data_IF_369779129057
#
_entry.id   IF_369779129057
#
_cell.length_a   1.000
_cell.length_b   1.000
_cell.length_c   1.000
_cell.angle_alpha   90.00
_cell.angle_beta   90.00
_cell.angle_gamma   90.00
#
_symmetry.space_group_name_H-M   'P 1'
#
loop_
_entity.id
_entity.type
_entity.pdbx_description
1 polymer ?
#
# COMPACT_ATOMS: atom_id res chain seq x y z
N UNK A 1 21.76 -7.44 2.64
CA UNK A 1 21.07 -5.95 1.98
C UNK A 1 21.08 -4.86 2.40
N UNK A 2 21.47 -3.85 1.85
CA UNK A 2 21.80 -2.54 2.14
C UNK A 2 20.82 -1.29 1.40
N UNK A 3 19.71 -1.11 1.65
CA UNK A 3 18.81 -0.19 1.46
C UNK A 3 19.59 1.33 1.49
N UNK A 4 19.36 2.19 0.05
CA UNK A 4 19.80 3.68 0.43
C UNK A 4 18.64 4.34 1.74
N UNK A 5 19.29 5.53 2.22
CA UNK A 5 17.79 6.12 2.96
C UNK A 5 16.56 6.89 2.01
N UNK A 6 15.61 6.60 2.32
CA UNK A 6 14.76 7.06 1.23
C UNK A 6 14.50 8.54 1.28
N UNK A 7 15.04 9.32 0.53
CA UNK A 7 15.08 11.05 0.26
C UNK A 7 13.61 11.80 0.20
N UNK A 8 12.74 10.73 -0.34
CA UNK A 8 11.54 11.49 -0.19
C UNK A 8 10.82 11.31 1.47
N UNK A 9 10.89 10.49 1.85
CA UNK A 9 10.50 10.50 3.48
C UNK A 9 11.27 10.73 4.11
N UNK A 10 12.24 11.43 4.07
CA UNK A 10 13.22 11.88 4.86
C UNK A 10 13.37 14.05 4.65
N UNK A 11 12.85 14.14 3.03
CA UNK A 11 12.07 15.46 2.96
C UNK A 11 10.71 15.93 3.12
N UNK A 12 9.65 14.61 3.21
CA UNK A 12 8.31 14.57 4.11
C UNK A 12 8.73 15.13 5.44
N UNK A 13 9.49 14.45 6.79
CA UNK A 13 9.30 14.18 7.52
C UNK A 13 9.91 15.76 7.72
N UNK A 14 10.61 16.75 6.98
CA UNK A 14 10.81 18.05 7.63
C UNK A 14 9.29 19.12 7.28
N UNK A 15 8.86 18.65 5.67
CA UNK A 15 8.07 19.77 5.57
C UNK A 15 6.49 19.38 5.40
N UNK A 16 6.17 18.29 4.89
CA UNK A 16 4.62 17.47 5.38
C UNK A 16 4.23 18.37 6.10
N UNK A 17 4.44 18.70 7.77
CA UNK A 17 3.26 18.95 8.19
C UNK A 17 3.60 20.58 8.91
N UNK A 18 4.71 21.41 8.25
CA UNK A 18 5.36 22.95 7.87
C UNK A 18 4.62 23.76 7.07
N UNK A 19 5.07 22.77 6.01
CA UNK A 19 4.42 23.87 4.90
C UNK A 19 3.65 24.42 4.71
N UNK A 20 3.19 25.94 4.13
CA UNK A 20 1.95 26.11 3.63
C UNK A 20 1.10 25.87 2.90
N UNK A 21 1.80 25.46 1.50
CA UNK A 21 1.90 24.08 0.50
C UNK A 21 2.20 23.59 -0.19
N UNK A 22 1.69 21.91 -0.23
CA UNK A 22 2.22 21.13 -0.43
C UNK A 22 2.36 21.10 -1.40
N UNK A 23 2.92 20.57 -2.59
CA UNK A 23 2.47 20.36 -3.86
C UNK A 23 3.58 18.83 -4.66
N UNK A 24 4.04 18.39 -3.52
CA UNK A 24 4.89 17.08 -3.88
C UNK A 24 3.80 15.99 -3.62
N UNK A 25 2.90 15.58 -3.03
CA UNK A 25 1.78 14.83 -2.42
C UNK A 25 1.41 14.07 -3.92
N UNK A 26 0.67 13.12 -4.18
CA UNK A 26 0.38 12.37 -5.15
C UNK A 26 -0.72 11.23 -4.30
N UNK A 27 -1.13 11.29 -3.14
CA UNK A 27 -1.79 11.23 -2.09
C UNK A 27 -3.55 11.84 -2.29
N UNK A 28 -4.23 11.14 -2.31
CA UNK A 28 -5.81 11.61 -2.38
C UNK A 28 -6.18 12.21 -0.72
N UNK A 29 -6.88 13.69 -0.69
CA UNK A 29 -7.50 13.98 0.28
C UNK A 29 -7.89 12.24 1.35
N UNK A 30 -7.39 13.34 2.65
CA UNK A 30 -7.71 12.30 3.87
C UNK A 30 -9.34 12.64 4.12
N UNK A 31 -9.93 11.89 4.56
CA UNK A 31 -10.88 11.77 5.21
C UNK A 31 -10.91 11.19 6.82
N UNK A 32 -11.45 11.61 7.33
CA UNK A 32 -11.90 11.46 8.87
C UNK A 32 -12.47 9.93 8.74
N UNK A 33 -12.66 8.84 9.66
CA UNK A 33 -13.25 7.85 10.16
C UNK A 33 -14.51 8.14 9.83
N UNK A 34 -15.24 9.28 10.61
CA UNK A 34 -16.79 9.12 10.70
C UNK A 34 -17.02 9.54 9.21
N UNK A 35 -16.12 10.35 8.31
CA UNK A 35 -16.70 11.21 6.82
C UNK A 35 -16.66 9.94 6.00
N UNK A 36 -15.68 8.76 6.37
CA UNK A 36 -15.35 7.41 5.41
C UNK A 36 -16.96 6.48 5.58
N UNK A 37 -16.91 5.82 7.21
CA UNK A 37 -18.01 5.46 7.62
C UNK A 37 -19.51 6.01 7.05
N UNK A 38 -19.82 7.03 6.82
CA UNK A 38 -20.93 8.00 5.97
C UNK A 38 -20.77 7.45 4.71
N UNK A 39 -20.16 7.43 4.12
CA UNK A 39 -20.21 6.92 2.52
C UNK A 39 -21.00 6.10 2.34
N UNK A 40 -21.61 4.63 3.24
CA UNK A 40 -22.11 3.52 3.56
C UNK A 40 -23.20 3.36 4.01
N UNK A 41 -24.70 3.18 4.50
CA UNK A 41 -25.49 2.89 4.95
C UNK A 41 -24.93 1.90 6.37
N UNK A 42 -24.88 2.02 6.87
CA UNK A 42 -24.45 0.42 8.68
C UNK A 42 -23.28 0.73 8.58
N UNK A 43 -22.21 0.82 7.53
CA UNK A 43 -21.37 0.86 7.89
C UNK A 43 -20.70 1.09 8.88
N UNK A 44 -21.19 2.45 9.90
CA UNK A 44 -20.65 1.93 11.46
C UNK A 44 -20.54 1.25 12.27
N UNK A 45 -22.15 0.60 12.31
CA UNK A 45 -22.46 -0.21 13.31
C UNK A 45 -21.22 -1.56 13.18
N UNK A 46 -21.23 -2.07 11.20
CA UNK A 46 -20.49 -3.03 11.02
C UNK A 46 -18.80 -2.86 11.31
N UNK A 47 -18.47 -1.46 11.79
CA UNK A 47 -17.10 -1.39 12.31
C UNK A 47 -16.67 -1.76 13.53
N UNK A 48 -18.07 -1.09 14.13
CA UNK A 48 -18.15 -1.66 15.87
C UNK A 48 -18.31 -2.68 16.20
N UNK A 49 -18.55 -3.74 15.23
CA UNK A 49 -18.89 -4.95 15.14
C UNK A 49 -17.74 -5.50 14.82
N UNK A 50 -16.53 -5.28 14.70
CA UNK A 50 -15.35 -5.65 13.50
C UNK A 50 -14.62 -6.73 15.39
N UNK A 51 -14.75 -7.86 14.89
CA UNK A 51 -14.29 -9.04 15.63
C UNK A 51 -12.49 -9.17 15.45
N UNK A 52 -11.27 -8.52 16.63
CA UNK A 52 -9.91 -8.38 16.45
C UNK A 52 -10.08 -9.99 16.27
N UNK A 53 -9.66 -10.54 16.33
CA UNK A 53 -9.42 -12.04 15.96
C UNK A 53 -8.24 -11.89 14.65
N UNK A 54 -8.12 -13.13 14.98
CA UNK A 54 -7.05 -14.07 13.43
C UNK A 54 -7.74 -13.70 12.41
N UNK A 55 -7.69 -13.36 10.89
CA UNK A 55 -8.02 -13.27 10.04
C UNK A 55 -7.22 -14.50 8.87
N UNK A 56 -7.39 -15.16 7.68
CA UNK A 56 -6.82 -15.37 6.85
C UNK A 56 -5.52 -14.79 6.39
N UNK A 57 -4.80 -15.76 6.24
CA UNK A 57 -2.88 -15.31 6.34
C UNK A 57 -2.79 -14.16 4.50
N UNK A 58 -3.80 -14.37 3.55
CA UNK A 58 -3.42 -13.64 2.70
C UNK A 58 -4.86 -12.66 2.91
N UNK A 59 -5.28 -12.47 3.82
CA UNK A 59 -6.63 -11.57 4.20
C UNK A 59 -7.67 -11.19 3.77
N UNK A 60 -8.41 -10.91 4.46
CA UNK A 60 -9.95 -11.19 5.22
C UNK A 60 -11.03 -11.85 3.26
N UNK A 61 -11.49 -12.39 3.37
CA UNK A 61 -12.15 -13.27 1.88
C UNK A 61 -12.55 -11.95 1.47
N UNK A 62 -13.66 -11.31 2.19
CA UNK A 62 -14.63 -10.47 1.86
C UNK A 62 -13.87 -8.97 1.62
N UNK A 63 -12.63 -8.62 1.68
CA UNK A 63 -11.83 -7.43 1.03
C UNK A 63 -11.42 -8.46 -0.06
N UNK A 64 -10.75 -9.82 0.04
CA UNK A 64 -10.52 -9.73 -1.61
C UNK A 64 -10.94 -9.82 -2.65
N UNK A 65 -12.17 -10.06 -2.01
CA UNK A 65 -13.89 -10.08 -3.45
C UNK A 65 -13.45 -8.69 -3.76
N UNK A 66 -13.82 -7.65 -2.95
CA UNK A 66 -13.88 -6.40 -3.31
C UNK A 66 -13.11 -5.79 -4.22
N UNK A 67 -11.62 -6.30 -3.74
CA UNK A 67 -10.14 -5.54 -4.51
C UNK A 67 -10.54 -6.53 -6.06
N UNK A 68 -10.45 -7.93 -5.70
CA UNK A 68 -10.97 -8.74 -7.17
C UNK A 68 -11.74 -7.78 -8.06
N UNK A 69 -12.94 -7.28 -7.95
CA UNK A 69 -13.90 -6.55 -8.44
C UNK A 69 -13.59 -5.68 -9.15
N UNK A 70 -12.52 -4.47 -8.82
CA UNK A 70 -12.07 -3.79 -9.62
C UNK A 70 -11.17 -4.46 -11.40
N UNK A 71 -10.75 -5.54 -11.34
CA UNK A 71 -9.98 -5.86 -12.58
C UNK A 71 -10.79 -7.16 -13.63
N UNK A 72 -10.92 -7.39 -13.75
CA UNK A 72 -11.90 -8.02 -15.34
C UNK A 72 -11.47 -9.51 -15.18
N UNK A 73 -9.89 -9.68 -15.05
CA UNK A 73 -8.99 -11.17 -14.87
C UNK A 73 -8.60 -11.47 -13.52
N UNK A 74 -8.81 -11.01 -12.48
CA UNK A 74 -8.78 -10.96 -11.77
C UNK A 74 -9.76 -11.69 -10.12
N UNK A 75 -9.89 -13.09 -9.71
CA UNK A 75 -9.88 -13.85 -8.89
C UNK A 75 -9.73 -13.30 -7.35
N UNK A 76 -10.86 -13.35 -6.71
CA UNK A 76 -10.10 -13.47 -4.89
C UNK A 76 -8.93 -14.08 -4.85
N UNK A 77 -8.67 -14.86 -5.10
CA UNK A 77 -7.57 -16.24 -5.40
C UNK A 77 -5.98 -15.47 -5.58
N UNK A 78 -6.35 -14.29 -6.65
CA UNK A 78 -5.24 -13.81 -6.59
C UNK A 78 -4.75 -12.54 -6.23
N UNK A 79 -5.31 -12.27 -4.78
CA UNK A 79 -5.11 -11.55 -3.89
C UNK A 79 -4.23 -11.52 -2.59
N UNK A 80 -3.10 -10.95 -2.45
CA UNK A 80 -2.99 -11.11 -1.30
C UNK A 80 -3.14 -9.65 -0.79
N UNK A 81 -3.30 -9.34 0.53
CA UNK A 81 -3.10 -8.44 1.20
C UNK A 81 -1.64 -7.90 1.89
N UNK A 82 -1.39 -6.54 2.05
CA UNK A 82 -0.58 -6.06 2.28
C UNK A 82 -0.57 -4.56 3.46
N UNK A 83 0.08 -4.40 4.13
CA UNK A 83 -0.15 -3.65 5.24
C UNK A 83 0.37 -2.24 4.44
N UNK A 84 0.18 -1.67 3.93
CA UNK A 84 0.94 -0.95 2.77
C UNK A 84 1.11 -1.12 1.56
N UNK A 85 1.74 -0.42 0.50
CA UNK A 85 2.12 -0.70 -1.23
C UNK A 85 3.68 -0.77 -0.75
N UNK A 86 4.37 -0.55 0.11
CA UNK A 86 5.87 -0.14 1.04
C UNK A 86 6.22 -1.97 1.08
N UNK A 87 5.18 -2.46 1.87
CA UNK A 87 5.59 -4.10 2.40
C UNK A 87 5.10 -5.05 1.10
N UNK A 88 3.93 -4.80 0.18
CA UNK A 88 3.85 -5.63 -1.09
C UNK A 88 5.17 -5.32 -1.77
N UNK A 89 5.68 -4.23 -2.09
CA UNK A 89 6.64 -3.43 -2.76
C UNK A 89 8.14 -4.77 -2.31
N UNK A 90 8.19 -4.11 -1.26
CA UNK A 90 9.33 -5.50 -0.57
C UNK A 90 9.53 -6.69 -0.40
N UNK A 91 8.43 -7.12 -0.52
CA UNK A 91 7.89 -8.93 -0.53
C UNK A 91 7.83 -9.44 -1.31
N UNK A 92 7.77 -8.51 -2.25
CA UNK A 92 7.05 -9.01 -4.05
C UNK A 92 8.82 -9.29 -4.96
N UNK A 93 9.51 -7.79 -4.59
CA UNK A 93 11.05 -8.01 -5.20
C UNK A 93 11.31 -9.17 -4.25
N UNK A 94 11.57 -9.42 -3.14
CA UNK A 94 12.58 -10.29 -2.01
C UNK A 94 12.31 -12.02 -2.46
N UNK A 95 11.21 -12.15 -2.94
CA UNK A 95 10.34 -13.15 -3.64
C UNK A 95 10.61 -13.65 -5.03
N UNK A 96 10.27 -12.73 -5.88
CA UNK A 96 10.46 -12.68 -7.39
C UNK A 96 11.68 -13.03 -8.11
N UNK A 97 13.08 -12.07 -7.22
CA UNK A 97 14.00 -11.85 -7.88
C UNK A 97 15.13 -12.39 -7.12
N UNK A 98 16.19 -13.01 -7.57
CA UNK A 98 17.14 -13.74 -7.16
C UNK A 98 18.37 -13.06 -7.18
N UNK A 99 19.45 -12.92 -6.89
CA UNK A 99 20.83 -12.50 -7.19
C UNK A 99 21.29 -12.77 -8.97
N UNK A 100 21.34 -11.74 -9.61
CA UNK A 100 22.41 -11.44 -10.29
C UNK A 100 21.05 -11.55 -12.00
N UNK A 101 19.72 -11.64 -11.51
CA UNK A 101 18.26 -11.21 -12.51
C UNK A 101 18.50 -9.60 -12.58
N UNK A 102 17.72 -9.46 -13.83
CA UNK A 102 17.03 -8.01 -14.17
C UNK A 102 15.87 -7.81 -13.83
N UNK A 103 15.88 -6.12 -13.05
CA UNK A 103 14.44 -5.55 -13.03
C UNK A 103 15.02 -4.66 -13.95
N UNK A 104 13.13 -4.17 -14.58
CA UNK A 104 13.21 -2.91 -15.29
C UNK A 104 12.54 -2.08 -14.97
N UNK A 105 13.08 -1.12 -14.44
CA UNK A 105 11.86 -0.10 -13.58
C UNK A 105 12.13 1.31 -14.24
N UNK A 106 10.62 2.26 -14.05
CA UNK A 106 10.42 3.47 -14.98
C UNK A 106 10.93 4.64 -14.02
N UNK A 107 12.13 5.15 -14.78
CA UNK A 107 12.07 6.36 -13.87
C UNK A 107 11.92 7.92 -14.65
N UNK A 108 11.73 8.93 -13.89
CA UNK A 108 11.62 8.85 -12.42
C UNK A 108 10.34 8.23 -11.47
N UNK A 109 10.21 7.45 -10.31
CA UNK A 109 9.07 6.47 -9.78
C UNK A 109 9.75 6.69 -8.53
N UNK A 110 8.73 6.63 -8.00
CA UNK A 110 9.34 5.76 -6.33
C UNK A 110 10.42 5.21 -5.86
N UNK A 111 10.89 5.59 -4.81
CA UNK A 111 12.35 5.15 -4.93
C UNK A 111 12.33 3.63 -4.62
N UNK A 112 11.46 3.15 -3.67
CA UNK A 112 11.51 1.37 -3.20
C UNK A 112 11.57 0.35 -4.31
N UNK A 113 11.03 1.00 -5.41
CA UNK A 113 11.04 -0.35 -6.70
C UNK A 113 12.21 -0.03 -7.26
N UNK A 114 13.41 0.54 -7.21
CA UNK A 114 14.38 0.31 -7.61
C UNK A 114 15.38 0.56 -6.44
N UNK A 115 15.82 0.77 -5.10
CA UNK A 115 16.21 0.60 -4.16
C UNK A 115 16.20 -0.51 -3.56
N UNK A 116 15.26 -1.75 -3.52
CA UNK A 116 14.76 -2.60 -2.80
C UNK A 116 15.33 -4.13 -4.13
N UNK A 117 15.03 -3.35 -5.16
CA UNK A 117 16.08 -4.27 -6.36
C UNK A 117 16.98 -4.46 -6.40
N UNK A 118 17.62 -3.68 -6.01
CA UNK A 118 19.22 -3.23 -6.05
C UNK A 118 19.98 -3.64 -4.32
N UNK A 119 19.30 -4.08 -3.44
CA UNK A 119 19.88 -4.10 -2.45
C UNK A 119 19.84 -5.70 -1.84
#
# INVERSE_FOLDING_TARGET
MKIRDFGLEIFFGRYEFSAPYLLAQSDCESLSIRELLALEPGAQEDFLDTWLGYSENDGAPALREAVSGLYTQCGPENVLLHVGAQEAIFGALNVLVEPGEHVICQFPTYQSLYEVARA
#
